data_IF_041210762434
#
_entry.id   IF_041210762434
#
_cell.length_a   1.000
_cell.length_b   1.000
_cell.length_c   1.000
_cell.angle_alpha   90.00
_cell.angle_beta   90.00
_cell.angle_gamma   90.00
#
_symmetry.space_group_name_H-M   'P 1'
#
loop_
_entity.id
_entity.type
_entity.pdbx_description
1 polymer ?
#
# COMPACT_ATOMS: atom_id res chain seq x y z
N UNK A 1 -41.86 -12.67 13.86
CA UNK A 1 -41.39 -13.53 13.21
C UNK A 1 -40.67 -13.14 13.35
N UNK A 2 -38.72 -13.72 13.67
CA UNK A 2 -37.64 -13.42 13.16
C UNK A 2 -37.00 -14.00 11.89
N UNK A 3 -37.04 -13.61 10.24
CA UNK A 3 -36.63 -15.16 9.21
C UNK A 3 -35.27 -14.70 9.31
N UNK A 4 -34.72 -15.55 9.82
CA UNK A 4 -33.06 -15.47 10.11
C UNK A 4 -32.95 -15.94 8.13
N UNK A 5 -32.29 -14.95 7.92
CA UNK A 5 -31.82 -15.09 6.15
C UNK A 5 -30.94 -16.53 6.24
N UNK A 6 -31.07 -17.35 5.56
CA UNK A 6 -29.99 -18.62 5.86
C UNK A 6 -28.47 -18.23 5.51
N UNK A 7 -27.67 -18.02 5.98
CA UNK A 7 -26.66 -17.93 6.29
C UNK A 7 -24.99 -18.78 4.67
N UNK A 8 -25.81 -19.50 4.65
CA UNK A 8 -25.51 -20.18 3.52
C UNK A 8 -25.64 -20.15 2.20
N UNK A 9 -26.64 -18.98 1.63
CA UNK A 9 -25.88 -19.02 0.31
C UNK A 9 -25.37 -17.58 0.12
N UNK A 10 -25.25 -16.73 0.95
CA UNK A 10 -24.27 -15.56 0.79
C UNK A 10 -22.98 -16.11 0.53
N UNK A 11 -22.51 -16.93 1.65
CA UNK A 11 -21.05 -17.38 1.52
C UNK A 11 -20.15 -17.90 -0.15
N UNK A 12 -21.17 -18.51 -1.06
CA UNK A 12 -20.71 -18.97 -2.14
C UNK A 12 -20.55 -18.19 -3.25
N UNK A 13 -21.76 -17.14 -3.87
CA UNK A 13 -21.23 -16.36 -5.12
C UNK A 13 -20.49 -15.35 -4.09
N UNK A 14 -20.61 -14.49 -3.22
CA UNK A 14 -19.77 -13.65 -2.65
C UNK A 14 -18.24 -14.24 -2.58
N UNK A 15 -17.66 -15.40 -2.35
CA UNK A 15 -16.65 -15.97 -2.49
C UNK A 15 -15.72 -15.97 -3.29
N UNK A 16 -16.70 -15.96 -4.56
CA UNK A 16 -15.69 -16.09 -6.04
C UNK A 16 -15.71 -15.20 -6.45
N UNK A 17 -16.75 -13.99 -6.68
CA UNK A 17 -16.10 -12.90 -6.51
C UNK A 17 -15.12 -11.88 -5.82
N UNK A 18 -15.11 -12.48 -4.18
CA UNK A 18 -13.93 -12.08 -3.81
C UNK A 18 -12.70 -12.10 -4.13
N UNK A 19 -12.61 -13.89 -4.23
CA UNK A 19 -11.66 -14.05 -4.93
C UNK A 19 -10.85 -13.92 -6.32
N UNK A 20 -11.76 -13.45 -7.18
CA UNK A 20 -11.65 -12.75 -8.42
C UNK A 20 -11.10 -11.65 -8.23
N UNK A 21 -11.87 -10.65 -7.50
CA UNK A 21 -11.47 -9.21 -6.92
C UNK A 21 -9.72 -9.08 -6.00
N UNK A 22 -9.63 -10.55 -5.80
CA UNK A 22 -7.89 -10.17 -4.81
C UNK A 22 -7.20 -10.67 -6.26
N UNK A 23 -8.06 -11.61 -7.27
CA UNK A 23 -6.61 -11.84 -8.02
C UNK A 23 -6.73 -10.72 -9.03
N UNK A 24 -7.54 -10.25 -9.32
CA UNK A 24 -7.72 -8.84 -10.31
C UNK A 24 -6.89 -7.78 -9.25
N UNK A 25 -6.97 -7.31 -8.56
CA UNK A 25 -6.21 -6.64 -7.74
C UNK A 25 -4.11 -6.76 -7.36
N UNK A 26 -4.43 -8.03 -6.98
CA UNK A 26 -2.82 -8.40 -7.29
C UNK A 26 -2.22 -8.36 -8.68
N UNK A 27 -2.91 -8.40 -9.62
CA UNK A 27 -2.24 -7.83 -11.00
C UNK A 27 -2.15 -6.75 -11.42
N UNK A 28 -3.21 -5.83 -11.00
CA UNK A 28 -3.25 -4.55 -11.35
C UNK A 28 -2.16 -4.02 -10.63
N UNK A 29 -2.22 -4.27 -8.88
CA UNK A 29 -0.86 -3.60 -8.31
C UNK A 29 0.60 -4.40 -9.03
N UNK A 30 0.32 -5.17 -9.14
CA UNK A 30 1.69 -5.75 -9.85
C UNK A 30 2.30 -5.35 -11.03
N UNK A 31 0.98 -4.80 -12.47
CA UNK A 31 1.11 -3.77 -13.23
C UNK A 31 1.64 -2.17 -13.21
N UNK A 32 0.67 -1.87 -12.17
CA UNK A 32 1.50 -0.39 -11.95
C UNK A 32 2.55 -0.47 -11.54
N UNK A 33 3.25 -1.46 -9.93
CA UNK A 33 4.35 -1.46 -9.61
C UNK A 33 5.31 -1.88 -11.06
N UNK A 34 5.55 -2.72 -11.69
CA UNK A 34 6.45 -3.28 -12.64
C UNK A 34 6.54 -1.91 -14.04
N UNK A 35 5.39 -1.38 -14.76
CA UNK A 35 5.09 -0.34 -15.31
C UNK A 35 5.95 1.20 -15.04
N UNK A 36 5.73 1.69 -14.15
CA UNK A 36 6.52 2.27 -12.98
C UNK A 36 7.54 2.50 -13.14
N UNK A 37 8.44 1.57 -12.82
CA UNK A 37 9.43 0.89 -12.50
C UNK A 37 10.40 1.36 -13.93
N UNK A 38 9.68 0.60 -14.96
CA UNK A 38 10.05 0.30 -16.13
C UNK A 38 10.16 2.22 -16.76
N UNK A 39 8.87 2.70 -16.99
CA UNK A 39 9.16 4.42 -16.51
C UNK A 39 10.06 4.90 -16.74
N UNK A 40 10.59 4.76 -14.76
CA UNK A 40 11.70 5.64 -14.34
C UNK A 40 12.75 5.61 -15.13
N UNK A 41 13.05 4.12 -15.78
CA UNK A 41 14.05 3.99 -16.35
C UNK A 41 14.22 4.17 -18.22
N UNK A 42 12.58 4.41 -18.33
CA UNK A 42 12.32 5.12 -19.92
C UNK A 42 12.15 3.34 -20.79
N UNK A 43 12.23 2.35 -20.02
CA UNK A 43 12.25 1.13 -20.72
C UNK A 43 10.44 1.33 -21.31
N UNK A 44 10.66 0.64 -23.02
CA UNK A 44 8.92 1.13 -23.88
C UNK A 44 8.14 -0.02 -23.21
N UNK A 45 7.21 0.48 -22.99
CA UNK A 45 5.93 -0.96 -22.25
C UNK A 45 6.15 -1.83 -23.29
N UNK A 46 6.57 -2.10 -24.78
CA UNK A 46 6.39 -3.15 -25.21
C UNK A 46 6.89 -4.28 -24.97
N UNK A 47 8.21 -3.97 -23.40
CA UNK A 47 8.43 -5.02 -22.60
C UNK A 47 7.59 -5.50 -21.49
N UNK A 48 6.04 -4.89 -21.00
CA UNK A 48 5.79 -5.24 -19.37
C UNK A 48 5.00 -6.72 -20.24
N UNK A 49 4.99 -7.27 -20.89
CA UNK A 49 4.10 -7.95 -21.64
C UNK A 49 3.96 -9.32 -20.57
N UNK A 50 5.15 -9.73 -19.67
CA UNK A 50 4.88 -10.93 -18.60
C UNK A 50 5.34 -10.45 -17.38
N UNK A 51 4.16 -10.01 -16.29
CA UNK A 51 4.14 -9.85 -15.06
C UNK A 51 4.17 -11.24 -14.26
N UNK A 52 5.15 -11.67 -13.35
CA UNK A 52 5.51 -13.07 -13.62
C UNK A 52 4.42 -13.52 -11.86
N UNK A 53 3.62 -14.50 -12.63
CA UNK A 53 2.87 -15.03 -11.31
C UNK A 53 3.83 -14.87 -9.56
N UNK A 54 5.08 -15.27 -9.76
CA UNK A 54 5.12 -14.77 -8.41
C UNK A 54 5.50 -13.62 -8.02
N UNK A 55 6.18 -12.41 -8.49
CA UNK A 55 5.26 -11.03 -8.53
C UNK A 55 4.33 -11.04 -7.69
N UNK A 56 2.95 -11.26 -8.60
CA UNK A 56 2.19 -10.93 -8.25
C UNK A 56 1.56 -11.96 -6.63
N UNK A 57 1.77 -12.98 -6.57
CA UNK A 57 2.00 -14.05 -5.27
C UNK A 57 2.50 -12.89 -4.16
N UNK A 58 4.01 -12.75 -4.40
CA UNK A 58 4.86 -11.99 -3.72
C UNK A 58 4.24 -10.43 -2.75
N UNK A 59 3.12 -9.71 -4.15
CA UNK A 59 2.59 -8.59 -3.93
C UNK A 59 1.72 -8.66 -2.96
N UNK A 60 0.54 -10.00 -3.38
CA UNK A 60 -0.68 -10.43 -2.35
C UNK A 60 0.28 -10.62 -1.20
N UNK A 61 0.72 -11.53 -0.92
CA UNK A 61 0.96 -12.22 0.34
C UNK A 61 1.85 -11.08 1.08
N UNK A 62 2.68 -10.16 0.80
CA UNK A 62 3.14 -9.10 1.54
C UNK A 62 2.31 -8.30 1.88
N UNK A 63 1.53 -7.69 1.41
CA UNK A 63 0.63 -6.65 1.53
C UNK A 63 -0.67 -6.87 2.45
N UNK A 64 -1.41 -8.77 2.28
CA UNK A 64 -2.19 -9.04 3.46
C UNK A 64 -1.24 -9.48 4.37
N UNK A 65 -0.17 -9.97 4.43
CA UNK A 65 0.61 -9.94 5.91
C UNK A 65 1.12 -8.76 6.75
N UNK A 66 1.09 -7.73 5.92
CA UNK A 66 1.30 -6.36 6.42
C UNK A 66 0.33 -5.55 6.92
N UNK A 67 -0.63 -5.79 6.07
CA UNK A 67 -2.06 -5.61 6.76
C UNK A 67 -2.62 -6.19 7.91
N UNK A 68 -2.46 -7.48 8.03
CA UNK A 68 -2.83 -9.05 8.95
C UNK A 68 -1.85 -8.34 10.20
N UNK A 69 -0.46 -7.92 10.37
CA UNK A 69 0.28 -7.34 11.30
C UNK A 69 -0.30 -5.78 11.91
N UNK A 70 -0.38 -5.06 11.50
CA UNK A 70 -1.55 -3.99 11.62
C UNK A 70 -3.03 -3.71 12.25
N UNK A 71 -3.40 -4.57 11.86
CA UNK A 71 -4.64 -5.35 12.63
C UNK A 71 -4.58 -5.94 13.84
N UNK A 72 -3.48 -6.40 13.88
CA UNK A 72 -2.62 -7.88 14.96
C UNK A 72 -1.95 -6.74 16.30
N UNK A 73 -1.56 -5.59 15.74
CA UNK A 73 -1.07 -4.80 16.16
C UNK A 73 -2.15 -3.77 17.50
N UNK A 74 -2.61 -3.43 15.78
CA UNK A 74 -4.27 -2.48 16.27
C UNK A 74 -5.10 -2.88 17.82
N UNK A 75 -5.21 -4.56 17.57
CA UNK A 75 -6.42 -5.36 18.14
C UNK A 75 -5.69 -5.03 19.60
N UNK A 76 -4.58 -5.93 19.81
CA UNK A 76 -3.01 -5.39 21.31
C UNK A 76 -3.30 -4.41 21.66
N UNK A 77 -3.29 -3.10 20.82
CA UNK A 77 -3.11 -1.97 21.75
C UNK A 77 -4.53 -1.45 22.10
N UNK A 78 -5.99 -2.20 20.95
CA UNK A 78 -7.34 -1.38 21.60
C UNK A 78 -7.69 -2.34 23.00
N UNK A 79 -7.22 -3.91 22.90
CA UNK A 79 -7.17 -4.59 24.32
C UNK A 79 -6.88 -3.77 25.66
N UNK A 80 -5.53 -3.50 25.08
CA UNK A 80 -4.84 -2.91 26.64
C UNK A 80 -5.76 -1.37 26.68
N UNK A 81 -6.12 -0.57 25.57
CA UNK A 81 -6.46 0.60 26.03
C UNK A 81 -7.95 0.73 26.30
N UNK A 82 -8.22 -0.53 26.28
CA UNK A 82 -9.91 -0.62 26.37
C UNK A 82 -10.26 -0.68 28.11
N UNK A 83 -8.81 -1.31 28.58
CA UNK A 83 -9.03 -1.52 30.31
C UNK A 83 -9.22 -0.25 31.15
N UNK A 84 -8.84 0.87 30.59
CA UNK A 84 -8.48 2.05 30.72
C UNK A 84 -9.75 2.89 30.82
N UNK A 85 -10.59 3.60 31.84
CA UNK A 85 -11.58 4.43 31.92
C UNK A 85 -11.75 5.83 31.70
N UNK A 86 -10.04 6.05 31.35
CA UNK A 86 -9.28 7.64 31.27
C UNK A 86 -10.11 8.33 29.77
N UNK A 87 -10.98 9.31 29.79
CA UNK A 87 -11.55 9.64 28.26
C UNK A 87 -10.18 10.02 28.00
N UNK A 88 -9.04 10.71 28.02
CA UNK A 88 -8.13 11.20 27.20
C UNK A 88 -7.35 10.29 26.53
N UNK A 89 -6.67 8.81 27.29
CA UNK A 89 -6.78 7.52 26.23
C UNK A 89 -7.37 6.93 25.22
N UNK A 90 -8.57 6.69 26.09
CA UNK A 90 -9.70 6.53 24.59
C UNK A 90 -9.68 7.33 23.87
N UNK A 91 -9.71 8.85 23.53
CA UNK A 91 -9.59 9.46 22.50
C UNK A 91 -7.90 9.14 21.78
N UNK A 92 -6.75 8.82 21.97
CA UNK A 92 -6.13 8.08 21.85
C UNK A 92 -6.13 7.08 21.19
N UNK A 93 -7.04 6.26 21.58
CA UNK A 93 -7.20 4.98 20.76
C UNK A 93 -7.74 5.38 18.97
N UNK A 94 -8.67 5.82 19.14
CA UNK A 94 -8.96 6.30 17.69
C UNK A 94 -8.08 6.88 16.41
N UNK A 95 -7.08 7.26 17.58
CA UNK A 95 -5.51 8.28 16.45
C UNK A 95 -4.83 6.89 16.31
N UNK A 96 -4.98 5.38 16.95
CA UNK A 96 -3.85 4.59 16.71
C UNK A 96 -3.91 3.70 14.94
N UNK A 97 -4.80 3.94 14.20
CA UNK A 97 -4.50 3.33 13.36
C UNK A 97 -3.82 4.32 12.12
N UNK A 98 -4.03 5.50 12.70
CA UNK A 98 -3.18 6.50 11.83
C UNK A 98 -1.66 6.98 12.46
N UNK A 99 -1.28 6.34 13.67
CA UNK A 99 -0.09 6.48 13.85
C UNK A 99 0.58 5.93 13.28
N UNK A 100 -0.08 3.82 13.98
CA UNK A 100 0.25 2.79 13.03
C UNK A 100 0.58 2.76 11.63
N UNK A 101 -0.16 3.42 10.86
CA UNK A 101 0.36 2.76 9.51
C UNK A 101 1.18 4.73 9.16
N UNK A 102 1.20 5.76 9.65
CA UNK A 102 2.41 6.64 9.77
C UNK A 102 3.70 5.70 10.06
N UNK A 103 3.91 5.15 11.04
CA UNK A 103 5.10 4.31 11.46
C UNK A 103 5.12 3.53 10.60
N UNK A 104 4.31 2.32 9.87
CA UNK A 104 4.54 1.82 8.48
C UNK A 104 5.35 2.45 7.24
N UNK A 105 4.32 3.88 7.57
CA UNK A 105 4.86 4.60 5.81
C UNK A 105 6.30 4.97 6.00
N UNK A 106 6.55 5.27 7.30
CA UNK A 106 8.13 5.54 7.40
C UNK A 106 9.19 4.40 7.77
N UNK A 107 8.84 3.68 8.06
CA UNK A 107 9.54 2.18 8.20
C UNK A 107 9.47 1.74 6.63
N UNK A 108 9.06 1.41 5.86
CA UNK A 108 8.25 1.07 4.47
C UNK A 108 9.30 2.48 3.46
N UNK A 109 9.06 3.36 3.40
CA UNK A 109 9.17 4.51 2.66
C UNK A 109 9.87 5.59 3.23
N UNK A 110 11.38 5.57 2.75
CA UNK A 110 12.23 6.83 3.24
C UNK A 110 11.97 8.37 2.70
N UNK A 111 10.46 8.49 1.62
CA UNK A 111 10.47 9.89 1.22
C UNK A 111 9.26 9.92 1.91
N UNK A 112 9.72 12.11 2.14
CA UNK A 112 9.17 12.68 2.26
C UNK A 112 8.07 12.99 2.48
N UNK A 113 7.78 13.10 1.16
CA UNK A 113 5.97 13.08 1.42
C UNK A 113 5.05 12.41 1.61
N UNK A 114 5.58 11.08 1.91
CA UNK A 114 4.29 9.95 2.65
C UNK A 114 3.95 10.35 4.13
N UNK A 115 5.20 10.41 4.03
CA UNK A 115 5.28 11.03 5.99
C UNK A 115 4.41 12.15 5.98
N UNK A 116 4.39 13.19 4.81
CA UNK A 116 4.18 14.81 5.30
C UNK A 116 2.92 14.43 5.42
N UNK A 117 2.31 13.68 4.54
CA UNK A 117 0.89 13.55 4.70
C UNK A 117 0.12 12.36 5.19
N UNK A 118 1.07 11.33 6.25
CA UNK A 118 0.31 10.76 7.28
C UNK A 118 0.65 11.61 8.57
N UNK A 119 1.14 12.60 8.18
CA UNK A 119 1.64 13.54 9.88
C UNK A 119 0.23 14.79 9.78
N UNK A 120 -0.43 14.93 8.24
CA UNK A 120 -1.19 15.83 7.93
C UNK A 120 -2.66 15.07 8.63
N UNK A 121 -2.75 14.05 8.31
CA UNK A 121 -3.92 13.16 8.52
C UNK A 121 -3.95 13.20 9.81
N UNK A 122 -2.51 12.57 10.77
CA UNK A 122 -2.97 12.60 12.55
C UNK A 122 -3.10 13.81 12.52
N UNK A 123 -2.93 15.11 12.33
CA UNK A 123 -2.91 16.41 12.82
C UNK A 123 -4.71 16.51 13.25
N UNK A 124 -5.19 16.27 11.59
CA UNK A 124 -6.50 16.62 11.56
C UNK A 124 -7.45 15.60 12.20
N UNK A 125 -6.79 14.18 12.50
CA UNK A 125 -7.40 13.63 13.56
C UNK A 125 -7.30 14.02 14.91
N UNK A 126 -6.51 14.67 15.49
CA UNK A 126 -6.19 15.06 16.73
C UNK A 126 -6.73 16.43 16.88
N UNK A 127 -6.89 17.28 15.98
CA UNK A 127 -7.68 18.47 16.17
C UNK A 127 -9.56 18.09 15.98
N UNK A 128 -9.71 16.95 15.32
CA UNK A 128 -10.90 16.73 15.52
C UNK A 128 -11.19 16.06 16.79
N UNK A 129 -10.54 14.81 17.61
CA UNK A 129 -10.37 14.40 18.60
C UNK A 129 -10.33 14.93 20.09
N UNK A 130 -9.55 16.60 19.99
CA UNK A 130 -9.27 16.99 21.61
C UNK A 130 -9.40 18.44 21.07
N UNK A 131 -9.35 19.05 20.28
CA UNK A 131 -9.83 20.71 19.97
C UNK A 131 -11.61 20.49 19.32
N UNK A 132 -11.98 20.14 18.52
CA UNK A 132 -13.47 20.13 18.51
C UNK A 132 -14.57 19.67 19.59
N UNK A 133 -14.17 18.72 20.77
CA UNK A 133 -14.97 18.55 22.17
C UNK A 133 -14.83 20.42 22.85
N UNK A 134 -13.37 20.51 22.53
CA UNK A 134 -13.76 22.24 23.70
C UNK A 134 -14.65 23.11 23.24
N UNK A 135 -14.46 22.98 21.57
CA UNK A 135 -15.45 24.29 20.69
C UNK A 135 -16.91 23.59 21.32
N UNK A 136 -17.37 22.47 20.51
CA UNK A 136 -18.67 22.20 20.27
C UNK A 136 -19.33 21.88 22.08
N UNK A 137 -18.82 21.16 22.73
CA UNK A 137 -19.35 20.87 23.77
C UNK A 137 -19.77 21.72 25.18
N UNK A 138 -20.82 22.47 25.40
CA UNK A 138 -21.07 23.18 26.19
C UNK A 138 -21.17 22.41 27.82
N UNK A 139 -20.08 22.02 27.97
CA UNK A 139 -20.05 21.45 29.77
C UNK A 139 -18.94 22.02 30.73
N UNK A 140 -18.39 22.52 31.67
CA UNK A 140 -17.44 22.29 32.25
C UNK A 140 -16.49 21.63 32.45
N UNK A 141 -15.14 22.15 32.58
CA UNK A 141 -13.99 20.73 32.53
C UNK A 141 -13.39 20.33 31.16
N UNK A 142 -12.20 20.23 30.72
CA UNK A 142 -12.32 19.81 29.17
C UNK A 142 -12.16 18.17 29.88
N UNK A 143 -12.22 17.61 30.44
CA UNK A 143 -12.04 15.82 30.43
C UNK A 143 -13.76 15.74 30.38
N UNK A 144 -14.59 16.40 31.17
CA UNK A 144 -15.85 16.29 30.95
C UNK A 144 -16.45 16.45 29.64
N UNK A 145 -15.94 17.65 28.84
CA UNK A 145 -16.25 17.81 27.50
C UNK A 145 -15.31 16.70 26.60
N UNK A 146 -14.35 15.88 26.79
CA UNK A 146 -13.92 14.73 26.18
C UNK A 146 -15.27 13.50 25.65
N UNK A 147 -15.35 13.45 27.14
CA UNK A 147 -16.57 12.04 27.78
C UNK A 147 -17.84 12.54 26.89
N UNK A 148 -18.41 13.64 27.27
CA UNK A 148 -19.39 14.04 26.17
C UNK A 148 -19.70 14.06 24.83
N UNK A 149 -18.25 14.47 23.89
CA UNK A 149 -17.89 14.44 22.68
C UNK A 149 -17.92 13.20 21.92
N UNK A 150 -18.07 12.05 22.42
CA UNK A 150 -18.59 10.46 22.00
C UNK A 150 -19.61 9.59 23.01
N UNK A 151 -19.97 10.06 24.15
CA UNK A 151 -21.14 9.31 24.31
C UNK A 151 -22.62 9.50 24.41
N UNK A 152 -22.84 10.56 22.92
CA UNK A 152 -24.32 10.40 22.32
C UNK A 152 -24.21 9.92 21.10
N UNK A 153 -22.81 9.35 20.75
CA UNK A 153 -22.79 8.54 19.40
C UNK A 153 -22.58 6.78 19.58
N UNK A 154 -23.56 6.39 19.01
CA UNK A 154 -23.64 5.06 19.14
C UNK A 154 -22.30 4.22 19.00
N UNK A 155 -21.58 3.16 19.56
CA UNK A 155 -20.12 2.31 19.54
C UNK A 155 -20.60 1.56 18.33
N UNK A 156 -20.76 2.03 17.04
CA UNK A 156 -20.49 1.47 16.01
C UNK A 156 -19.44 0.78 15.44
N UNK A 157 -19.19 -0.50 15.78
CA UNK A 157 -18.09 -0.76 15.30
C UNK A 157 -17.34 -1.05 13.68
N UNK A 158 -16.64 -0.72 13.35
CA UNK A 158 -16.15 -0.43 12.21
C UNK A 158 -16.91 -1.40 11.25
N UNK A 159 -16.73 -2.82 11.43
CA UNK A 159 -17.81 -4.08 10.59
C UNK A 159 -19.06 -3.86 10.40
N UNK A 160 -19.98 -3.00 11.72
CA UNK A 160 -21.29 -2.83 11.58
C UNK A 160 -21.70 -1.74 10.77
N UNK A 161 -20.34 -0.82 10.57
CA UNK A 161 -20.52 0.22 9.69
C UNK A 161 -20.38 -0.30 8.28
N UNK A 162 -19.15 -0.57 7.47
CA UNK A 162 -19.44 -1.69 6.57
C UNK A 162 -20.39 -2.38 6.39
N UNK A 163 -21.05 -3.49 6.86
CA UNK A 163 -21.70 -4.22 6.86
C UNK A 163 -23.63 -3.07 6.67
N UNK A 164 -23.76 -2.31 7.74
CA UNK A 164 -24.32 -1.31 7.03
C UNK A 164 -24.77 -0.87 5.65
N UNK A 165 -23.19 -0.16 5.05
CA UNK A 165 -22.81 0.68 3.94
C UNK A 165 -23.41 -0.62 2.97
N UNK A 166 -22.38 -1.34 2.67
CA UNK A 166 -23.19 -2.53 2.19
C UNK A 166 -24.48 -3.26 2.05
N UNK A 167 -25.30 -3.13 3.08
CA UNK A 167 -26.77 -3.77 2.70
C UNK A 167 -27.28 -2.58 2.62
N UNK A 168 -27.48 -1.31 3.20
CA UNK A 168 -27.89 -0.18 3.05
C UNK A 168 -27.94 0.92 2.21
N UNK A 169 -26.53 0.90 1.88
CA UNK A 169 -26.18 1.99 0.82
C UNK A 169 -24.67 1.55 -0.31
N UNK A 170 -25.62 0.24 -1.26
CA UNK A 170 -24.52 -0.68 -1.95
C UNK A 170 -23.72 0.13 -3.08
N UNK A 171 -24.11 1.35 -3.37
CA UNK A 171 -23.62 2.09 -4.09
C UNK A 171 -22.16 3.15 -3.48
N UNK A 172 -22.74 3.76 -2.69
CA UNK A 172 -21.21 3.79 -1.29
C UNK A 172 -20.47 3.04 -1.03
N UNK A 173 -20.78 1.78 -0.86
CA UNK A 173 -19.85 0.42 -0.83
C UNK A 173 -19.01 0.26 -1.88
N UNK A 174 -19.37 0.28 -2.92
CA UNK A 174 -18.69 0.20 -4.43
C UNK A 174 -17.51 1.21 -4.43
N UNK A 175 -18.32 2.93 -4.11
CA UNK A 175 -17.57 3.71 -4.40
C UNK A 175 -16.12 3.97 -3.58
N UNK A 176 -16.62 3.33 -2.26
CA UNK A 176 -15.86 3.38 -0.83
C UNK A 176 -14.70 2.08 -1.91
N UNK A 177 -15.13 0.98 -1.93
CA UNK A 177 -14.23 -0.38 -2.58
C UNK A 177 -13.37 0.67 -3.88
N UNK A 178 -13.72 0.90 -4.99
CA UNK A 178 -12.91 1.81 -5.88
C UNK A 178 -11.74 2.60 -5.42
N UNK A 179 -12.86 3.19 -4.50
CA UNK A 179 -11.64 4.88 -3.75
C UNK A 179 -10.52 3.91 -2.77
N UNK A 180 -10.36 2.52 -2.52
CA UNK A 180 -9.78 1.89 -1.95
C UNK A 180 -8.89 1.26 -2.60
N UNK A 181 -9.41 0.70 -4.14
CA UNK A 181 -8.76 0.21 -4.76
C UNK A 181 -8.02 1.51 -5.70
N UNK A 182 -8.20 2.41 -6.02
CA UNK A 182 -7.37 3.64 -6.24
C UNK A 182 -6.10 3.79 -5.53
N UNK A 183 -6.12 4.01 -4.42
CA UNK A 183 -5.30 4.70 -3.26
C UNK A 183 -4.32 3.54 -3.33
N UNK A 184 -4.85 2.16 -3.15
CA UNK A 184 -3.34 0.87 -3.50
C UNK A 184 -2.47 1.34 -4.46
N UNK A 185 -3.19 1.11 -5.86
CA UNK A 185 -2.31 1.74 -7.05
C UNK A 185 -1.57 3.08 -6.81
N UNK A 186 -2.07 3.96 -6.21
CA UNK A 186 -1.22 4.93 -6.36
C UNK A 186 0.12 4.62 -5.28
N UNK A 187 -0.41 3.99 -4.22
CA UNK A 187 0.75 3.58 -3.63
C UNK A 187 1.25 2.39 -4.11
N UNK A 188 1.20 2.10 -4.94
CA UNK A 188 2.14 0.78 -5.87
C UNK A 188 2.90 1.57 -6.51
N UNK A 189 2.35 2.70 -7.33
CA UNK A 189 3.18 3.76 -8.35
C UNK A 189 3.94 4.01 -7.09
N UNK A 190 3.99 4.96 -6.40
CA UNK A 190 4.91 5.98 -5.07
C UNK A 190 6.02 4.60 -4.93
N UNK A 191 5.43 3.65 -4.32
CA UNK A 191 6.48 2.55 -4.05
C UNK A 191 7.81 2.08 -5.14
N UNK A 192 7.24 1.95 -6.43
CA UNK A 192 7.85 1.76 -7.13
C UNK A 192 8.81 2.89 -8.05
N UNK A 193 8.31 3.61 -8.23
CA UNK A 193 9.53 5.36 -8.51
C UNK A 193 10.11 5.12 -7.09
N UNK A 194 10.15 4.90 -5.80
CA UNK A 194 11.16 5.27 -4.91
C UNK A 194 12.01 4.20 -4.94
N UNK A 195 11.58 3.14 -5.31
CA UNK A 195 12.51 1.61 -5.13
C UNK A 195 13.43 1.95 -6.77
N UNK A 196 13.29 2.37 -7.74
CA UNK A 196 13.62 2.69 -8.73
C UNK A 196 14.76 3.82 -8.66
N UNK A 197 14.32 4.90 -8.21
CA UNK A 197 15.17 6.12 -7.73
C UNK A 197 15.94 5.79 -6.27
N UNK A 198 15.81 4.90 -5.24
CA UNK A 198 16.92 4.47 -4.32
C UNK A 198 17.63 3.24 -4.58
N UNK A 199 17.78 2.53 -5.96
CA UNK A 199 18.04 1.36 -6.11
C UNK A 199 19.50 1.84 -6.91
N UNK A 200 20.67 1.01 -6.20
CA UNK A 200 21.80 1.29 -6.18
C UNK A 200 22.51 -0.14 -6.51
N UNK A 201 21.95 -1.00 -5.88
CA UNK A 201 22.48 -2.31 -6.96
C UNK A 201 21.51 -2.77 -8.36
N UNK A 202 21.97 -3.23 -9.32
CA UNK A 202 22.51 -3.88 -10.54
C UNK A 202 23.07 -5.02 -10.96
N UNK A 203 22.05 -5.72 -11.51
CA UNK A 203 22.96 -7.04 -12.36
C UNK A 203 23.55 -6.43 -13.64
N UNK A 204 25.02 -6.74 -13.56
CA UNK A 204 25.09 -6.37 -15.30
C UNK A 204 26.08 -7.44 -15.71
N UNK A 205 25.92 -6.96 -17.19
CA UNK A 205 26.60 -8.94 -18.15
C UNK A 205 27.28 -7.81 -19.01
N UNK A 206 28.73 -8.74 -19.22
CA UNK A 206 29.26 -8.42 -20.50
C UNK A 206 29.17 -8.66 -21.63
N UNK A 207 28.87 -8.04 -22.75
CA UNK A 207 28.56 -8.90 -24.33
C UNK A 207 29.59 -8.17 -25.19
N UNK A 208 30.30 -8.55 -25.89
CA UNK A 208 31.33 -8.06 -26.87
C UNK A 208 32.55 -6.69 -26.18
N UNK A 209 32.78 -7.46 -25.06
CA UNK A 209 33.66 -6.27 -23.97
C UNK A 209 32.48 -4.90 -23.82
N UNK A 210 31.50 -5.12 -23.92
CA UNK A 210 30.69 -3.66 -23.18
C UNK A 210 29.54 -3.80 -22.63
N UNK A 211 29.56 -3.47 -21.09
CA UNK A 211 28.67 -3.33 -20.53
C UNK A 211 27.19 -2.91 -20.14
N UNK A 212 26.28 -3.98 -20.19
CA UNK A 212 24.90 -3.98 -19.77
C UNK A 212 24.38 -4.33 -18.61
N UNK A 213 23.47 -2.98 -18.67
CA UNK A 213 22.78 -3.33 -17.51
C UNK A 213 21.45 -4.24 -17.63
N UNK A 214 20.99 -5.38 -16.48
CA UNK A 214 20.08 -6.53 -16.49
C UNK A 214 18.84 -5.87 -16.09
N UNK A 215 17.74 -5.43 -16.46
CA UNK A 215 16.46 -4.68 -15.86
C UNK A 215 15.60 -6.14 -15.26
N UNK A 216 15.38 -6.80 -16.17
CA UNK A 216 14.43 -8.26 -15.74
C UNK A 216 14.79 -9.48 -16.69
N UNK A 217 14.88 -10.12 -16.06
CA UNK A 217 14.98 -11.39 -16.57
C UNK A 217 13.15 -12.25 -16.93
N UNK A 218 12.99 -12.59 -18.46
CA UNK A 218 11.83 -13.01 -18.72
C UNK A 218 12.01 -14.17 -19.09
N UNK A 219 11.89 -15.42 -18.48
CA UNK A 219 11.77 -17.29 -18.40
C UNK A 219 13.34 -17.32 -19.19
N UNK A 220 13.42 -17.46 -20.56
CA UNK A 220 14.65 -16.89 -21.33
C UNK A 220 15.28 -16.10 -21.61
N UNK A 221 14.50 -15.09 -21.57
CA UNK A 221 15.40 -13.44 -22.13
C UNK A 221 15.45 -12.33 -21.28
N UNK A 222 16.71 -11.54 -21.01
CA UNK A 222 16.80 -10.56 -20.18
C UNK A 222 17.03 -9.48 -21.30
N UNK A 223 16.19 -8.54 -20.63
CA UNK A 223 16.18 -6.98 -20.88
C UNK A 223 17.06 -6.11 -20.31
N UNK A 224 18.06 -5.77 -21.52
CA UNK A 224 19.50 -5.22 -21.03
C UNK A 224 19.21 -3.95 -21.76
N UNK A 225 19.96 -2.96 -20.93
CA UNK A 225 20.41 -1.70 -21.98
C UNK A 225 22.30 -1.61 -21.80
N UNK A 226 22.99 -1.16 -22.48
CA UNK A 226 24.00 -0.85 -22.60
C UNK A 226 24.39 0.42 -21.66
N UNK A 227 25.16 -0.23 -20.78
CA UNK A 227 25.99 0.92 -19.38
C UNK A 227 27.50 1.73 -20.01
N UNK A 228 27.27 3.20 -20.30
CA UNK A 228 28.25 3.76 -20.09
C UNK A 228 28.80 4.40 -19.31
N UNK A 229 30.01 4.12 -18.48
CA UNK A 229 30.57 4.31 -16.98
C UNK A 229 29.66 3.98 -16.03
N UNK A 230 28.54 5.09 -15.60
CA UNK A 230 27.42 5.47 -14.91
C UNK A 230 26.29 5.69 -15.25
N UNK A 231 25.89 5.37 -16.45
CA UNK A 231 25.33 6.00 -17.29
C UNK A 231 24.44 5.44 -18.24
N UNK A 232 22.98 4.78 -17.82
CA UNK A 232 22.13 3.77 -19.33
C UNK A 232 21.93 4.84 -20.54
N UNK A 233 22.28 4.22 -21.35
CA UNK A 233 22.06 4.38 -22.18
C UNK A 233 20.44 3.70 -23.09
N UNK A 234 19.14 4.42 -22.96
CA UNK A 234 18.22 3.92 -23.44
C UNK A 234 17.75 3.41 -24.98
N UNK A 235 18.68 2.45 -25.10
CA UNK A 235 18.81 1.33 -26.08
C UNK A 235 18.37 -0.17 -25.77
N UNK A 236 17.15 -0.46 -25.18
CA UNK A 236 16.57 -1.41 -24.80
C UNK A 236 16.89 -2.90 -25.82
N UNK A 237 17.24 -3.87 -25.63
CA UNK A 237 16.82 -4.69 -26.57
C UNK A 237 16.91 -6.43 -25.26
N UNK A 238 16.46 -7.56 -25.88
CA UNK A 238 16.10 -8.36 -25.59
C UNK A 238 16.83 -9.20 -25.95
N UNK A 239 17.81 -10.25 -24.60
CA UNK A 239 18.86 -11.14 -25.03
C UNK A 239 18.70 -12.55 -24.41
N UNK A 240 18.81 -13.78 -25.07
CA UNK A 240 18.85 -14.87 -24.69
C UNK A 240 19.72 -15.51 -23.70
N UNK A 241 19.39 -15.68 -21.80
CA UNK A 241 20.35 -15.67 -20.94
C UNK A 241 21.14 -16.82 -20.96
N UNK A 242 20.95 -17.90 -21.83
CA UNK A 242 22.25 -19.09 -21.63
C UNK A 242 23.31 -18.98 -21.85
N UNK A 243 23.80 -17.54 -22.41
CA UNK A 243 25.40 -17.15 -22.30
C UNK A 243 25.88 -16.18 -21.03
N UNK A 244 25.09 -15.27 -20.75
CA UNK A 244 24.98 -14.20 -19.70
C UNK A 244 25.94 -14.21 -18.14
N UNK A 245 26.52 -14.21 -18.33
CA UNK A 245 27.98 -13.61 -17.78
C UNK A 245 27.14 -12.88 -16.47
N UNK A 246 26.57 -13.15 -15.16
CA UNK A 246 25.46 -11.58 -14.45
C UNK A 246 25.93 -11.33 -13.53
N UNK A 247 27.06 -10.39 -13.49
CA UNK A 247 27.52 -10.15 -11.40
C UNK A 247 26.52 -8.97 -11.46
N UNK A 248 26.69 -8.88 -9.79
CA UNK A 248 26.22 -7.86 -9.10
C UNK A 248 26.63 -6.54 -8.71
N UNK A 249 26.86 -5.49 -9.43
CA UNK A 249 27.32 -4.19 -9.03
C UNK A 249 26.89 -2.92 -8.57
N UNK A 250 27.65 -2.31 -7.58
CA UNK A 250 26.87 -1.35 -7.25
C UNK A 250 27.54 -0.05 -7.48
N UNK A 251 26.29 0.88 -7.52
CA UNK A 251 26.82 2.65 -8.22
C UNK A 251 26.57 3.09 -7.34
N UNK A 252 27.40 4.59 -7.23
CA UNK A 252 26.59 5.59 -6.09
C UNK A 252 25.25 6.32 -6.70
N UNK A 253 25.26 6.28 -8.18
CA UNK A 253 23.84 7.03 -8.48
C UNK A 253 23.98 6.83 -10.21
N UNK A 254 23.24 5.79 -10.61
CA UNK A 254 23.02 5.49 -12.05
C UNK A 254 22.09 7.25 -12.34
N UNK A 255 22.64 7.85 -13.84
CA UNK A 255 21.85 8.26 -14.52
C UNK A 255 21.69 8.30 -15.64
N UNK A 256 20.55 8.36 -16.55
CA UNK A 256 20.21 8.00 -17.32
C UNK A 256 20.75 9.14 -18.55
N UNK A 257 21.12 8.31 -19.53
CA UNK A 257 21.90 9.48 -20.59
C UNK A 257 20.83 10.28 -21.37
N UNK A 258 20.99 11.04 -21.91
CA UNK A 258 20.10 12.30 -22.12
C UNK A 258 19.63 11.92 -23.91
#
# INVERSE_FOLDING_TARGET
MNKRVPESKILNLDSALILGYITFMGYFIAYIYQKTYFDYFKIPSVFLQNISINTIIIAIISFSGFLGILMLVYHVLNEMIDSNDNPIIQRIKVSIPFILIAIAVKIYFKTKIIIYIGLAIFLISCIYNFVFPLLLVKTKGYKNKLRRFHFTGNQTSFRKILYYTYKKKPLAFLALVLSGSFFIGVSSFVFAYENANTQNKFAVTKIDGAEYIVFEIQSDKAIIAELKRDEIIPKYKKVEIENLFIEKKTFNKLKLSK
#
